data_IF_224764997825
#
_entry.id   IF_224764997825
#
_cell.length_a   1.000
_cell.length_b   1.000
_cell.length_c   1.000
_cell.angle_alpha   90.00
_cell.angle_beta   90.00
_cell.angle_gamma   90.00
#
_symmetry.space_group_name_H-M   'P 1'
#
loop_
_entity.id
_entity.type
_entity.pdbx_description
1 polymer ?
#
# COMPACT_ATOMS: atom_id res chain seq x y z
N UNK A 1 -9.69 -7.58 -20.67
CA UNK A 1 -9.32 -9.12 -21.19
C UNK A 1 -9.53 -9.42 -20.07
N UNK A 2 -9.88 -11.08 -19.98
CA UNK A 2 -10.13 -11.50 -18.65
C UNK A 2 -8.67 -12.49 -18.29
N UNK A 3 -8.18 -12.58 -17.57
CA UNK A 3 -7.36 -13.16 -17.39
C UNK A 3 -6.87 -14.58 -16.11
N UNK A 4 -5.64 -15.17 -16.26
CA UNK A 4 -5.70 -16.18 -15.55
C UNK A 4 -5.87 -15.98 -14.05
N UNK A 5 -6.58 -16.98 -12.93
CA UNK A 5 -6.81 -16.46 -11.83
C UNK A 5 -5.26 -16.06 -10.96
N UNK A 6 -4.42 -17.18 -10.58
CA UNK A 6 -3.47 -16.39 -10.18
C UNK A 6 -2.68 -15.53 -10.78
N UNK A 7 -2.72 -14.78 -12.06
CA UNK A 7 -2.18 -13.81 -12.56
C UNK A 7 -3.17 -12.56 -11.99
N UNK A 8 -4.43 -12.61 -11.74
CA UNK A 8 -5.03 -11.98 -11.29
C UNK A 8 -5.18 -11.35 -9.75
N UNK A 9 -5.11 -12.74 -9.39
CA UNK A 9 -4.85 -12.50 -7.62
C UNK A 9 -3.54 -12.14 -7.43
N UNK A 10 -2.24 -12.00 -8.23
CA UNK A 10 -0.67 -11.80 -7.70
C UNK A 10 -0.92 -10.58 -8.20
N UNK A 11 -1.61 -9.87 -9.30
CA UNK A 11 -1.82 -8.16 -9.63
C UNK A 11 -2.76 -7.62 -8.68
N UNK A 12 -3.96 -8.61 -8.09
CA UNK A 12 -4.55 -7.73 -6.84
C UNK A 12 -3.23 -7.34 -5.71
N UNK A 13 -2.54 -8.82 -5.63
CA UNK A 13 -1.98 -8.26 -4.17
C UNK A 13 -0.91 -7.42 -4.39
N UNK A 14 -0.26 -7.13 -5.51
CA UNK A 14 1.16 -5.58 -5.84
C UNK A 14 0.16 -4.72 -5.70
N UNK A 15 -0.98 -4.63 -6.03
CA UNK A 15 -1.91 -3.43 -6.39
C UNK A 15 -1.63 -3.26 -4.46
N UNK A 16 -2.40 -3.50 -3.63
CA UNK A 16 -2.68 -3.62 -2.44
C UNK A 16 -1.78 -3.35 -1.57
N UNK A 17 -0.79 -4.15 -1.41
CA UNK A 17 0.88 -4.52 -0.90
C UNK A 17 1.44 -3.47 -0.91
N UNK A 18 0.62 -2.24 -1.41
CA UNK A 18 2.06 -1.17 -1.53
C UNK A 18 2.76 -0.33 -0.67
N UNK A 19 3.04 0.93 -0.40
CA UNK A 19 3.29 2.09 0.34
C UNK A 19 2.49 1.88 1.87
N UNK A 20 1.20 1.53 2.01
CA UNK A 20 0.21 1.41 3.11
C UNK A 20 0.90 0.33 4.74
N UNK A 21 0.78 -1.17 3.33
CA UNK A 21 1.16 -2.13 4.56
C UNK A 21 2.63 -2.17 4.53
N UNK A 22 2.88 -1.22 4.49
CA UNK A 22 4.48 -1.50 4.60
C UNK A 22 4.88 -0.05 5.60
N UNK A 23 4.67 1.11 5.28
CA UNK A 23 5.35 2.34 6.30
C UNK A 23 3.89 2.35 7.58
N UNK A 24 2.71 2.34 6.99
CA UNK A 24 2.04 1.83 8.30
C UNK A 24 2.25 1.15 9.51
N UNK A 25 2.36 -0.31 9.01
CA UNK A 25 3.01 -0.92 10.27
C UNK A 25 3.98 -0.61 11.36
N UNK A 26 5.09 0.17 10.42
CA UNK A 26 5.93 0.38 10.65
C UNK A 26 6.02 1.65 11.89
N UNK A 27 5.27 2.36 11.75
CA UNK A 27 4.77 3.33 12.61
C UNK A 27 3.84 3.18 13.43
N UNK A 28 3.02 2.19 13.35
CA UNK A 28 1.92 1.14 13.99
C UNK A 28 2.08 0.31 15.22
N UNK A 29 3.88 0.62 15.22
CA UNK A 29 4.70 -0.69 15.88
C UNK A 29 5.08 0.09 17.18
N UNK A 30 5.71 1.38 16.96
CA UNK A 30 5.88 2.77 17.64
C UNK A 30 4.88 3.00 18.92
N UNK A 31 3.61 2.84 18.74
CA UNK A 31 3.45 2.36 19.74
C UNK A 31 2.71 0.62 20.56
N UNK A 32 4.02 -0.06 20.18
CA UNK A 32 4.08 -1.57 21.04
C UNK A 32 3.50 -3.05 19.76
N UNK A 33 3.74 -4.02 20.83
CA UNK A 33 3.38 -5.17 20.28
C UNK A 33 1.72 -5.08 19.40
N UNK A 34 1.08 -4.44 20.07
CA UNK A 34 -0.39 -4.31 20.04
C UNK A 34 -0.98 -4.57 18.72
N UNK A 35 0.22 -4.29 17.71
CA UNK A 35 0.27 -3.58 16.04
C UNK A 35 0.19 -5.25 15.82
N UNK A 36 0.59 -6.52 16.31
CA UNK A 36 0.39 -8.27 15.99
C UNK A 36 -0.55 -8.67 16.05
N UNK A 37 -1.64 -7.90 16.84
CA UNK A 37 -3.36 -8.34 17.39
C UNK A 37 -4.28 -7.64 16.51
N UNK A 38 -3.81 -6.52 15.86
CA UNK A 38 -4.81 -5.62 15.82
C UNK A 38 -5.31 -5.19 13.95
N UNK A 39 -3.50 -5.54 13.30
CA UNK A 39 -3.42 -6.04 12.39
C UNK A 39 -4.35 -7.15 11.46
N UNK A 40 -4.02 -8.28 11.86
CA UNK A 40 -4.56 -9.58 11.66
C UNK A 40 -5.98 -9.35 11.68
N UNK A 41 -6.74 -9.21 13.16
CA UNK A 41 -8.27 -9.06 13.37
C UNK A 41 -8.81 -8.09 12.53
N UNK A 42 -8.34 -6.70 12.04
CA UNK A 42 -8.54 -5.71 11.32
C UNK A 42 -8.79 -6.38 9.46
N UNK A 43 -7.58 -6.77 9.47
CA UNK A 43 -7.25 -7.13 7.84
C UNK A 43 -8.55 -8.75 7.70
N UNK A 44 -8.81 -8.89 9.04
CA UNK A 44 -9.49 -10.34 8.03
C UNK A 44 -11.29 -9.54 8.32
N UNK A 45 -11.30 -9.06 9.45
CA UNK A 45 -12.78 -8.87 9.29
C UNK A 45 -13.02 -7.10 9.18
N UNK A 46 -12.01 -6.23 8.82
CA UNK A 46 -11.87 -5.14 8.01
C UNK A 46 -11.97 -5.79 6.51
N UNK A 47 -10.64 -5.82 6.21
CA UNK A 47 -10.23 -5.62 5.24
C UNK A 47 -10.29 -6.76 3.97
N UNK A 48 -9.77 -8.15 4.48
CA UNK A 48 -10.86 -9.02 3.76
C UNK A 48 -12.29 -9.29 3.52
N UNK A 49 -12.79 -8.98 4.23
CA UNK A 49 -14.77 -8.73 4.19
C UNK A 49 -14.81 -8.03 2.81
N UNK A 50 -14.39 -6.79 3.21
CA UNK A 50 -14.40 -5.60 2.26
C UNK A 50 -13.83 -6.23 0.85
N UNK A 51 -13.33 -6.53 0.76
CA UNK A 51 -12.56 -6.41 -0.76
C UNK A 51 -13.47 -7.78 -1.25
N UNK A 52 -13.55 -8.66 -0.44
CA UNK A 52 -14.47 -10.08 -0.76
C UNK A 52 -16.12 -8.98 -1.53
N UNK A 53 -16.56 -8.51 -0.54
CA UNK A 53 -17.99 -8.26 -0.78
C UNK A 53 -18.27 -7.27 -2.02
N UNK A 54 -17.00 -6.09 -1.81
CA UNK A 54 -17.36 -5.25 -2.92
C UNK A 54 -16.81 -5.48 -4.38
N UNK A 55 -15.90 -6.19 -4.42
CA UNK A 55 -15.16 -7.05 -5.67
C UNK A 55 -16.55 -8.30 -6.28
N UNK A 56 -17.04 -8.82 -5.25
CA UNK A 56 -17.77 -10.01 -5.81
C UNK A 56 -19.46 -9.03 -6.39
N UNK A 57 -19.44 -7.53 -5.41
CA UNK A 57 -20.88 -7.38 -6.02
C UNK A 57 -20.07 -6.35 -6.99
N UNK A 58 -19.02 -5.92 -7.45
CA UNK A 58 -18.43 -4.92 -8.59
C UNK A 58 -18.63 -6.06 -9.88
N UNK A 59 -18.28 -7.52 -9.73
CA UNK A 59 -18.22 -8.57 -10.92
C UNK A 59 -20.16 -8.95 -11.05
N UNK A 60 -20.39 -9.18 -10.44
CA UNK A 60 -21.66 -9.64 -10.62
C UNK A 60 -22.76 -7.84 -11.25
N UNK A 61 -22.46 -6.89 -11.02
CA UNK A 61 -22.56 -5.58 -11.86
C UNK A 61 -21.80 -5.49 -12.69
N UNK A 62 -21.39 -6.39 -13.40
CA UNK A 62 -20.78 -5.67 -14.48
C UNK A 62 -19.42 -5.43 -14.96
N UNK A 63 -18.60 -5.24 -13.93
CA UNK A 63 -17.35 -4.00 -13.35
C UNK A 63 -18.06 -2.58 -13.17
N UNK A 64 -19.18 -2.39 -12.67
CA UNK A 64 -19.09 -0.98 -12.11
C UNK A 64 -18.19 -1.04 -11.03
N UNK A 65 -17.85 0.61 -11.64
CA UNK A 65 -17.03 1.49 -10.71
C UNK A 65 -17.44 1.74 -9.10
N UNK A 66 -16.76 1.24 -7.99
CA UNK A 66 -17.75 2.11 -6.71
C UNK A 66 -18.34 3.37 -6.09
N UNK A 67 -18.25 4.36 -7.17
CA UNK A 67 -19.23 5.35 -6.69
C UNK A 67 -20.24 5.05 -7.50
N UNK A 68 -20.42 4.74 -9.17
CA UNK A 68 -22.04 3.82 -9.53
C UNK A 68 -22.30 2.58 -8.54
N UNK A 69 -21.93 1.99 -7.85
CA UNK A 69 -22.43 0.99 -6.68
C UNK A 69 -23.29 1.67 -5.61
N UNK A 70 -22.41 2.81 -5.38
CA UNK A 70 -23.38 4.01 -4.14
C UNK A 70 -24.19 4.14 -4.66
N UNK A 71 -24.66 4.84 -6.15
CA UNK A 71 -25.34 5.48 -6.66
C UNK A 71 -26.56 4.58 -6.89
N UNK A 72 -26.38 3.85 -7.31
CA UNK A 72 -27.36 2.26 -7.61
C UNK A 72 -28.21 1.86 -5.80
N UNK A 73 -27.10 1.52 -4.93
CA UNK A 73 -27.58 1.26 -3.72
C UNK A 73 -27.77 2.13 -2.47
N UNK A 74 -27.88 3.27 -3.05
CA UNK A 74 -27.81 4.36 -2.11
C UNK A 74 -28.54 5.78 -2.85
N UNK A 75 -28.96 6.51 -1.89
CA UNK A 75 -29.77 8.06 -1.87
C UNK A 75 -28.44 8.67 -3.34
N UNK A 76 -28.81 9.67 -3.63
CA UNK A 76 -28.20 10.88 -4.66
C UNK A 76 -27.16 11.43 -3.76
N UNK A 77 -27.49 11.99 -2.47
CA UNK A 77 -26.44 13.01 -1.31
C UNK A 77 -25.38 11.96 -0.89
N UNK A 78 -25.95 10.77 -0.43
CA UNK A 78 -24.75 9.88 -0.20
C UNK A 78 -23.57 9.78 -1.73
N UNK A 79 -24.14 9.30 -2.43
CA UNK A 79 -23.40 9.24 -3.87
C UNK A 79 -22.18 10.29 -4.29
N UNK A 80 -22.94 11.86 -4.15
CA UNK A 80 -22.18 13.03 -3.98
C UNK A 80 -21.86 13.22 -2.93
N UNK A 81 -21.80 13.01 -1.77
CA UNK A 81 -20.99 12.55 -0.82
C UNK A 81 -19.22 12.04 -1.06
N UNK A 82 -19.75 10.35 -1.73
CA UNK A 82 -18.63 9.74 -1.85
C UNK A 82 -17.98 9.91 -2.61
N UNK A 83 -18.44 10.54 -4.21
CA UNK A 83 -17.72 11.11 -5.28
C UNK A 83 -16.81 11.57 -4.97
N UNK A 84 -17.19 12.81 -4.40
CA UNK A 84 -16.16 14.15 -3.66
C UNK A 84 -15.30 13.42 -2.91
N UNK A 85 -15.35 12.67 -1.62
CA UNK A 85 -14.32 12.43 -0.89
C UNK A 85 -13.48 11.50 -1.60
N UNK A 86 -14.00 10.23 -2.56
CA UNK A 86 -13.13 9.22 -3.10
C UNK A 86 -12.24 9.71 -4.27
N UNK A 87 -12.62 10.92 -4.53
CA UNK A 87 -11.94 11.76 -5.56
C UNK A 87 -10.56 12.62 -5.05
N UNK A 88 -10.96 12.91 -3.53
CA UNK A 88 -9.99 13.43 -2.98
C UNK A 88 -9.03 12.77 -2.26
N UNK A 89 -9.23 11.41 -2.06
CA UNK A 89 -8.35 10.88 -1.54
C UNK A 89 -7.57 10.08 -2.57
N UNK A 90 -8.16 9.92 -3.73
CA UNK A 90 -7.45 9.07 -4.50
C UNK A 90 -6.19 10.50 -5.08
N UNK A 91 -6.69 11.76 -5.18
CA UNK A 91 -5.92 12.23 -5.59
C UNK A 91 -4.46 12.80 -4.21
N UNK A 92 -4.98 12.72 -2.66
CA UNK A 92 -4.22 12.31 -1.98
C UNK A 92 -3.22 11.29 -2.23
N UNK A 93 -3.78 9.81 -2.24
CA UNK A 93 -2.68 8.68 -2.53
C UNK A 93 -2.31 8.60 -3.84
N UNK A 94 -2.61 9.49 -4.57
CA UNK A 94 -1.52 9.80 -5.75
C UNK A 94 -0.73 10.80 -5.31
N UNK A 95 -0.33 11.63 -4.72
CA UNK A 95 0.55 12.53 -3.94
C UNK A 95 1.43 11.54 -2.90
N UNK A 96 0.73 10.26 -1.99
CA UNK A 96 2.01 9.59 -1.28
C UNK A 96 2.39 8.83 -2.41
N UNK A 97 2.09 8.45 -3.10
CA UNK A 97 3.06 7.32 -4.02
C UNK A 97 4.07 8.00 -5.39
N UNK A 98 3.37 9.51 -4.96
CA UNK A 98 5.25 10.14 -5.67
C UNK A 98 5.85 10.27 -4.50
N UNK A 99 5.66 10.51 -3.25
CA UNK A 99 6.21 11.02 -2.32
C UNK A 99 7.44 10.25 -1.50
N UNK A 100 6.30 9.16 -1.32
CA UNK A 100 7.51 7.68 -0.75
C UNK A 100 8.82 7.02 -1.51
N UNK A 101 7.91 6.92 -3.05
CA UNK A 101 9.01 6.24 -3.64
C UNK A 101 10.26 6.62 -3.82
N UNK A 102 10.20 8.17 -4.18
CA UNK A 102 10.85 9.24 -4.29
C UNK A 102 11.88 9.45 -3.48
N UNK A 103 11.22 9.79 -1.67
CA UNK A 103 12.12 9.48 -0.78
C UNK A 103 13.00 8.83 -0.88
N UNK A 104 12.79 7.51 -1.37
CA UNK A 104 12.97 6.28 -0.40
C UNK A 104 14.29 6.50 -1.31
N UNK A 105 13.85 6.43 -2.84
CA UNK A 105 15.15 6.46 -4.05
C UNK A 105 16.42 7.73 -3.39
N UNK A 106 15.62 8.86 -3.31
CA UNK A 106 16.65 9.61 -2.78
C UNK A 106 17.43 9.45 -1.58
N UNK A 107 17.14 9.31 -0.71
CA UNK A 107 17.54 9.28 0.64
C UNK A 107 18.70 7.71 0.76
N UNK A 108 18.09 6.81 0.01
CA UNK A 108 18.45 5.27 0.46
C UNK A 108 19.20 5.04 -0.61
N UNK A 109 19.10 5.06 -2.01
CA UNK A 109 19.94 4.80 -3.14
C UNK A 109 20.87 5.84 -3.72
N UNK A 110 20.45 7.09 -3.46
CA UNK A 110 21.35 8.07 -3.98
C UNK A 110 22.09 8.97 -2.53
N UNK A 111 22.16 8.42 -1.36
CA UNK A 111 22.54 9.02 -0.08
C UNK A 111 22.51 10.67 0.43
N UNK A 112 20.98 11.08 -0.46
CA UNK A 112 20.92 12.65 -0.30
C UNK A 112 20.28 12.58 1.14
N UNK A 113 20.44 13.78 2.25
CA UNK A 113 19.88 14.15 3.32
C UNK A 113 18.98 14.20 3.60
N UNK A 114 17.52 13.79 2.54
CA UNK A 114 16.12 13.38 2.43
C UNK A 114 15.94 15.25 2.45
N UNK A 115 16.52 16.15 2.22
CA UNK A 115 15.68 17.37 1.75
C UNK A 115 15.35 17.24 0.76
N UNK A 116 13.84 17.88 1.11
CA UNK A 116 12.69 17.74 -0.08
C UNK A 116 13.55 19.16 -1.21
N UNK A 117 14.08 19.58 -0.57
CA UNK A 117 14.85 21.16 -1.16
C UNK A 117 16.10 20.94 -2.09
N UNK A 118 16.63 19.41 -2.24
CA UNK A 118 17.20 18.93 -3.19
C UNK A 118 17.05 18.57 -4.48
N UNK A 119 18.36 19.56 -5.59
CA UNK A 119 17.15 19.61 -6.62
C UNK A 119 16.80 17.79 -7.41
N UNK A 120 17.82 16.84 -6.67
CA UNK A 120 18.22 15.34 -6.87
C UNK A 120 16.76 15.06 -7.12
N UNK A 121 16.01 15.20 -5.75
CA UNK A 121 14.99 14.82 -4.88
C UNK A 121 13.56 15.42 -5.95
N UNK A 122 13.78 16.40 -6.25
CA UNK A 122 12.87 17.03 -6.81
C UNK A 122 12.27 16.63 -8.64
N UNK A 123 13.92 16.70 -8.84
CA UNK A 123 14.24 15.64 -10.29
C UNK A 123 13.51 14.37 -10.18
N UNK A 124 13.78 13.31 -9.36
CA UNK A 124 13.00 12.21 -9.12
C UNK A 124 11.15 12.03 -9.11
N UNK A 125 10.72 13.09 -8.12
CA UNK A 125 9.64 13.25 -7.85
C UNK A 125 8.74 13.87 -9.38
N UNK A 126 9.85 14.42 -10.62
CA UNK A 126 9.32 15.19 -11.55
C UNK A 126 8.91 13.85 -12.50
N UNK A 127 10.31 13.21 -12.05
CA UNK A 127 10.03 11.74 -13.30
C UNK A 127 8.80 10.54 -12.98
N UNK A 128 8.62 10.41 -11.50
CA UNK A 128 7.58 10.03 -10.81
C UNK A 128 6.27 10.50 -11.46
N UNK A 129 5.88 11.91 -11.34
CA UNK A 129 4.86 12.27 -11.58
C UNK A 129 4.59 12.07 -13.55
N UNK A 130 5.20 12.59 -14.18
CA UNK A 130 5.52 12.84 -15.71
C UNK A 130 5.43 10.86 -16.33
N UNK A 131 5.73 9.69 -15.64
CA UNK A 131 5.85 8.75 -15.28
C UNK A 131 3.86 8.52 -15.52
N UNK A 132 3.24 8.96 -14.21
CA UNK A 132 1.59 8.88 -14.04
C UNK A 132 1.41 9.68 -15.01
N UNK A 133 1.50 10.86 -15.31
CA UNK A 133 0.73 11.62 -16.98
C UNK A 133 0.73 10.41 -17.75
N UNK A 134 1.94 10.16 -18.17
CA UNK A 134 2.26 9.23 -19.34
C UNK A 134 0.76 7.78 -19.47
N UNK A 135 1.12 7.11 -18.20
CA UNK A 135 0.64 5.76 -17.76
C UNK A 135 -1.43 6.46 -17.10
N UNK A 136 -1.46 7.19 -16.97
CA UNK A 136 -2.68 7.38 -16.93
C UNK A 136 -3.71 7.47 -18.73
N UNK A 137 -2.77 8.18 -19.26
CA UNK A 137 -3.54 8.65 -20.90
C UNK A 137 -3.33 7.09 -21.63
N UNK A 138 -2.31 6.66 -21.62
CA UNK A 138 -2.03 5.26 -22.54
C UNK A 138 -2.51 3.99 -21.62
N UNK A 139 -2.76 3.21 -22.79
CA UNK A 139 -2.96 1.99 -22.31
C UNK A 139 -2.04 0.97 -22.07
N UNK A 140 -1.03 1.48 -20.88
CA UNK A 140 0.28 0.55 -20.60
C UNK A 140 0.02 -1.15 -20.12
N UNK A 141 -0.90 -1.76 -19.88
CA UNK A 141 -1.79 -2.31 -19.65
C UNK A 141 -1.20 -3.74 -20.14
N UNK A 142 -0.70 -3.89 -21.13
CA UNK A 142 0.24 -4.65 -22.08
C UNK A 142 1.73 -4.84 -21.18
N UNK A 143 2.33 -3.65 -20.66
CA UNK A 143 3.65 -3.86 -20.68
C UNK A 143 3.64 -3.98 -19.26
N UNK A 144 2.73 -3.23 -18.29
CA UNK A 144 2.44 -3.46 -16.81
C UNK A 144 2.74 -4.91 -16.46
N UNK A 145 1.49 -5.96 -17.31
CA UNK A 145 0.81 -6.63 -17.16
C UNK A 145 2.09 -7.85 -17.67
N UNK A 146 3.26 -7.79 -17.77
CA UNK A 146 4.69 -8.41 -17.86
C UNK A 146 5.12 -8.10 -16.79
N UNK A 147 5.76 -7.21 -16.85
CA UNK A 147 6.38 -6.38 -15.71
C UNK A 147 5.82 -6.81 -14.10
N UNK A 148 4.76 -6.90 -13.83
CA UNK A 148 3.61 -6.94 -12.65
C UNK A 148 4.60 -8.19 -11.81
N UNK A 149 4.22 -9.87 -12.49
CA UNK A 149 5.00 -10.94 -11.53
C UNK A 149 6.94 -10.64 -11.44
N UNK A 150 7.16 -9.70 -12.29
CA UNK A 150 8.44 -9.91 -11.27
C UNK A 150 8.69 -9.01 -10.34
N UNK A 151 8.16 -8.03 -9.94
CA UNK A 151 7.89 -7.50 -9.31
C UNK A 151 7.23 -8.13 -7.61
N UNK A 152 6.13 -8.65 -8.00
CA UNK A 152 5.49 -9.23 -7.07
C UNK A 152 6.65 -10.49 -6.48
N UNK A 153 7.31 -11.43 -7.29
CA UNK A 153 8.35 -12.22 -6.48
C UNK A 153 9.11 -11.40 -5.98
N UNK A 154 9.71 -10.29 -6.39
CA UNK A 154 10.80 -8.86 -5.55
C UNK A 154 9.83 -8.96 -4.02
N UNK A 155 8.39 -8.29 -3.99
CA UNK A 155 7.94 -8.79 -2.80
C UNK A 155 7.93 -9.56 -2.17
N UNK A 156 7.32 -10.50 -2.22
CA UNK A 156 7.03 -11.94 -1.91
C UNK A 156 8.67 -12.06 -1.21
N UNK A 157 9.67 -12.04 -2.40
CA UNK A 157 11.27 -12.53 -1.85
C UNK A 157 11.35 -11.87 -0.46
N UNK A 158 11.43 -10.18 -0.78
CA UNK A 158 12.08 -9.33 0.45
C UNK A 158 10.60 -9.66 2.10
N UNK A 159 9.46 -10.06 1.23
CA UNK A 159 8.48 -10.70 2.64
C UNK A 159 9.06 -11.63 3.56
N UNK A 160 9.52 -12.66 2.46
CA UNK A 160 9.89 -14.07 2.86
C UNK A 160 11.55 -13.74 3.80
N UNK A 161 12.19 -13.06 2.81
CA UNK A 161 13.75 -12.66 3.60
C UNK A 161 13.84 -12.18 4.78
N UNK A 162 13.05 -11.28 4.86
CA UNK A 162 12.75 -10.11 6.25
C UNK A 162 11.96 -11.31 7.03
N UNK A 163 11.41 -12.00 7.26
CA UNK A 163 10.70 -12.84 8.29
C UNK A 163 11.95 -14.07 8.32
N UNK A 164 11.95 -14.56 7.86
CA UNK A 164 13.04 -15.83 7.87
C UNK A 164 14.63 -15.30 8.67
N UNK A 165 14.90 -14.01 7.88
CA UNK A 165 15.80 -13.47 8.21
C UNK A 165 15.69 -12.76 10.39
N UNK A 166 14.80 -12.33 10.35
CA UNK A 166 14.36 -11.63 11.51
C UNK A 166 14.74 -13.26 13.05
N UNK A 167 13.81 -13.91 12.50
CA UNK A 167 14.33 -15.34 13.03
C UNK A 167 15.72 -15.88 13.33
N UNK A 168 16.69 -16.05 11.82
CA UNK A 168 18.16 -16.67 11.65
C UNK A 168 18.91 -15.63 12.79
N UNK A 169 18.38 -14.53 12.36
CA UNK A 169 19.53 -13.51 12.52
C UNK A 169 19.28 -13.14 14.52
N UNK A 170 18.29 -13.72 14.84
CA UNK A 170 18.01 -13.62 16.10
C UNK A 170 17.70 -12.02 16.66
N UNK A 171 16.72 -11.40 15.37
CA UNK A 171 16.34 -9.62 16.20
C UNK A 171 15.31 -10.33 17.46
N UNK A 172 15.77 -9.29 18.27
CA UNK A 172 14.57 -9.13 19.67
C UNK A 172 13.34 -8.50 19.19
N UNK A 173 12.37 -9.06 19.57
CA UNK A 173 11.20 -9.20 19.44
C UNK A 173 10.58 -8.47 20.71
N UNK A 174 9.51 -7.70 21.03
CA UNK A 174 8.90 -7.22 22.27
C UNK A 174 7.95 -8.30 22.41
N UNK A 175 7.55 -9.40 23.93
CA UNK A 175 6.55 -9.61 23.84
C UNK A 175 5.19 -9.04 23.91
N UNK A 176 4.36 -9.76 23.59
CA UNK A 176 2.85 -8.73 24.06
C UNK A 176 2.15 -8.43 24.98
N UNK A 177 2.58 -9.45 26.08
CA UNK A 177 2.48 -8.77 27.38
C UNK A 177 3.56 -8.06 28.07
N UNK A 178 4.68 -8.10 27.19
CA UNK A 178 6.17 -7.27 28.00
C UNK A 178 6.05 -5.83 27.83
N UNK A 179 5.60 -4.76 28.95
CA UNK A 179 5.70 -3.39 28.62
C UNK A 179 4.97 -2.58 27.95
N UNK A 180 3.75 -2.74 27.93
CA UNK A 180 2.03 -2.41 27.50
C UNK A 180 1.97 -1.15 28.52
N UNK A 181 2.77 -1.19 29.66
CA UNK A 181 2.62 0.03 30.50
C UNK A 181 4.10 0.72 30.33
N UNK A 182 4.45 1.51 29.10
CA UNK A 182 4.53 2.63 29.07
C UNK A 182 6.17 3.32 29.87
N UNK A 183 7.05 1.59 30.46
CA UNK A 183 8.13 1.74 30.65
C UNK A 183 9.20 1.89 30.13
N UNK A 184 8.99 1.13 28.49
CA UNK A 184 10.19 1.36 27.78
C UNK A 184 10.30 2.43 27.33
N UNK A 185 11.54 3.17 26.69
CA UNK A 185 11.74 4.64 26.05
C UNK A 185 11.37 4.56 24.66
N UNK A 186 10.95 2.93 24.58
CA UNK A 186 10.50 3.20 23.07
C UNK A 186 9.01 3.10 22.63
N UNK A 187 8.03 2.89 23.73
CA UNK A 187 7.26 3.06 23.43
C UNK A 187 6.02 4.60 24.55
N UNK A 188 6.60 4.44 25.74
CA UNK A 188 6.18 5.39 26.63
C UNK A 188 6.12 6.75 26.09
N UNK A 189 7.49 7.15 25.73
CA UNK A 189 7.43 8.65 25.01
C UNK A 189 6.51 9.02 24.13
N UNK A 190 6.82 7.88 23.10
CA UNK A 190 5.76 7.97 21.96
C UNK A 190 4.45 8.41 22.08
N UNK A 191 4.11 7.22 23.27
CA UNK A 191 2.52 7.49 23.58
C UNK A 191 2.22 8.48 24.18
N UNK A 192 2.80 9.00 24.99
CA UNK A 192 2.61 10.46 25.81
C UNK A 192 2.40 11.43 24.79
N UNK A 193 3.46 11.87 23.94
CA UNK A 193 3.69 12.95 22.98
C UNK A 193 2.41 12.37 21.91
N UNK A 194 2.07 11.65 21.25
CA UNK A 194 1.24 11.08 20.28
C UNK A 194 -0.50 10.73 20.46
N UNK A 195 -1.82 11.29 20.64
CA UNK A 195 -2.88 11.06 20.94
C UNK A 195 -2.92 9.37 20.65
N UNK A 196 -3.37 8.78 21.29
CA UNK A 196 -3.42 6.66 20.83
C UNK A 196 -4.15 6.76 19.75
N UNK A 197 -5.53 6.84 20.17
CA UNK A 197 -6.66 6.37 19.48
C UNK A 197 -6.58 6.64 18.23
N UNK A 198 -6.57 8.60 17.86
CA UNK A 198 -6.33 8.79 16.36
C UNK A 198 -5.24 8.17 15.68
N UNK A 199 -4.08 8.73 16.08
CA UNK A 199 -2.71 8.40 15.50
C UNK A 199 -2.64 6.37 15.21
N UNK A 200 -2.52 5.81 16.37
CA UNK A 200 -2.72 4.58 16.02
C UNK A 200 -3.82 3.97 15.22
N UNK A 201 -4.94 4.17 15.23
CA UNK A 201 -5.71 3.81 13.97
C UNK A 201 -5.13 4.00 12.56
N UNK A 202 -4.92 5.41 12.95
CA UNK A 202 -4.58 5.94 11.28
C UNK A 202 -3.19 5.17 10.75
N UNK A 203 -1.99 4.70 11.63
CA UNK A 203 -1.16 4.30 11.32
C UNK A 203 -1.35 2.10 11.20
N UNK A 204 -1.95 1.72 11.73
CA UNK A 204 -2.48 0.34 12.10
C UNK A 204 -3.29 0.20 10.86
N UNK A 205 -4.35 1.17 10.22
CA UNK A 205 -5.61 0.93 9.55
C UNK A 205 -4.74 0.77 8.16
N UNK A 206 -3.54 1.06 7.66
CA UNK A 206 -2.83 1.21 6.51
C UNK A 206 -2.35 -0.32 6.31
N UNK A 207 -2.02 -1.47 7.36
CA UNK A 207 -1.96 -3.22 7.49
C UNK A 207 -3.27 -3.36 7.53
N UNK A 208 -4.03 -2.82 7.98
CA UNK A 208 -5.23 -3.38 7.50
C UNK A 208 -6.03 -3.18 6.23
N UNK A 209 -6.76 -2.38 5.98
CA UNK A 209 -6.86 -1.96 4.60
C UNK A 209 -6.28 -0.11 4.06
N UNK A 210 -5.58 -0.51 2.64
CA UNK A 210 -5.04 0.56 2.07
C UNK A 210 -5.99 1.58 1.89
N UNK A 211 -6.21 2.73 1.63
CA UNK A 211 -6.90 3.80 0.94
C UNK A 211 -7.82 3.92 -0.35
N UNK A 212 -7.41 2.75 -0.92
CA UNK A 212 -8.03 2.92 -2.48
C UNK A 212 -8.32 1.41 -3.31
N UNK A 213 -8.33 0.57 -2.47
CA UNK A 213 -8.82 -0.86 -2.22
C UNK A 213 -10.63 -0.92 -2.96
N UNK A 214 -11.53 -0.15 -2.02
CA UNK A 214 -12.62 -0.19 -3.26
C UNK A 214 -13.08 0.02 -4.23
N UNK A 215 -11.92 1.53 -5.31
CA UNK A 215 -11.72 1.29 -6.22
C UNK A 215 -10.82 0.14 -6.92
N UNK A 216 -9.93 -0.32 -6.59
CA UNK A 216 -9.08 -1.45 -7.04
C UNK A 216 -9.61 -2.52 -7.08
N UNK A 217 -10.87 -3.09 -6.00
CA UNK A 217 -11.17 -4.11 -6.36
C UNK A 217 -12.48 -3.80 -7.51
N UNK A 218 -12.67 -2.71 -7.77
CA UNK A 218 -14.03 -2.94 -9.41
C UNK A 218 -12.86 -2.67 -10.48
N UNK A 219 -11.69 -2.26 -10.71
CA UNK A 219 -10.66 -2.50 -11.44
C UNK A 219 -10.26 -4.15 -11.88
N UNK A 220 -9.72 -5.09 -11.07
CA UNK A 220 -9.78 -5.89 -10.81
C UNK A 220 -11.10 -7.19 -11.21
N UNK A 221 -12.06 -6.80 -10.48
CA UNK A 221 -13.08 -7.61 -10.81
C UNK A 221 -13.58 -7.49 -12.88
N UNK A 222 -13.35 -6.72 -13.09
CA UNK A 222 -13.12 -6.46 -14.80
C UNK A 222 -12.31 -7.46 -15.76
N UNK A 223 -11.37 -8.05 -14.77
CA UNK A 223 -10.32 -9.12 -15.48
C UNK A 223 -10.10 -10.53 -14.84
N UNK A 224 -11.73 -10.66 -13.86
CA UNK A 224 -12.23 -11.81 -13.73
C UNK A 224 -12.77 -12.81 -14.68
N UNK A 225 -12.51 -13.63 -14.70
CA UNK A 225 -13.38 -15.09 -15.60
C UNK A 225 -14.59 -15.62 -14.81
N UNK A 226 -14.56 -15.70 -14.06
CA UNK A 226 -15.45 -16.25 -13.35
C UNK A 226 -15.46 -15.57 -11.22
N UNK A 227 -16.84 -15.99 -10.84
CA UNK A 227 -16.54 -15.66 -9.39
C UNK A 227 -16.23 -16.67 -8.41
N UNK A 228 -15.79 -18.19 -9.07
CA UNK A 228 -15.38 -18.67 -8.37
C UNK A 228 -13.37 -18.54 -8.02
N UNK A 229 -13.17 -17.04 -8.61
CA UNK A 229 -11.77 -16.69 -8.63
C UNK A 229 -11.70 -15.65 -7.37
N UNK A 230 -12.94 -15.33 -6.74
CA UNK A 230 -13.50 -14.43 -5.83
C UNK A 230 -12.48 -14.25 -4.58
N UNK A 231 -12.83 -15.62 -4.15
CA UNK A 231 -12.44 -15.74 -3.12
C UNK A 231 -10.46 -15.81 -2.59
N UNK A 232 -10.22 -16.52 -3.78
CA UNK A 232 -8.41 -16.40 -3.62
C UNK A 232 -7.91 -14.73 -4.25
N UNK A 233 -8.76 -14.28 -5.52
CA UNK A 233 -8.17 -12.57 -5.73
C UNK A 233 -8.23 -11.58 -4.88
N UNK A 234 -9.07 -11.73 -4.25
CA UNK A 234 -9.79 -10.97 -3.35
C UNK A 234 -9.70 -11.11 -1.57
N UNK A 235 -10.58 -12.04 -1.08
CA UNK A 235 -9.98 -12.39 0.03
C UNK A 235 -8.71 -12.94 0.70
N UNK A 236 -8.36 -14.11 0.44
CA UNK A 236 -6.69 -14.73 0.43
C UNK A 236 -6.01 -13.59 0.18
N UNK A 237 -5.58 -12.41 -0.65
CA UNK A 237 -4.79 -11.68 -0.89
C UNK A 237 -4.47 -10.81 -0.12
N UNK A 238 -5.93 -10.42 0.44
CA UNK A 238 -6.10 -9.40 1.69
C UNK A 238 -5.53 -10.41 3.04
N UNK A 239 -5.57 -11.39 3.25
CA UNK A 239 -4.55 -11.67 4.30
C UNK A 239 -3.26 -12.40 4.14
N UNK A 240 -2.84 -12.49 2.59
CA UNK A 240 -1.27 -12.01 2.57
C UNK A 240 -1.01 -10.67 2.60
N UNK A 241 -1.79 -9.73 2.47
CA UNK A 241 -1.07 -8.57 2.84
C UNK A 241 -1.04 -7.78 3.99
N UNK A 242 -1.73 -8.84 5.28
CA UNK A 242 -1.95 -8.38 6.44
C UNK A 242 -0.64 -9.01 6.90
N UNK A 243 -0.41 -10.21 6.35
CA UNK A 243 0.61 -10.98 6.52
C UNK A 243 2.24 -10.28 6.57
N UNK A 244 1.99 -9.31 5.42
CA UNK A 244 3.20 -8.60 4.73
C UNK A 244 3.18 -7.67 5.49
N UNK A 245 2.62 -6.75 6.02
CA UNK A 245 2.35 -5.62 6.78
C UNK A 245 3.05 -6.24 8.19
N UNK A 246 2.75 -7.16 9.18
CA UNK A 246 3.35 -7.60 10.21
C UNK A 246 4.52 -8.02 10.04
N UNK A 247 4.96 -8.66 9.02
CA UNK A 247 6.37 -9.29 8.85
C UNK A 247 7.44 -7.58 8.74
N UNK A 248 7.08 -6.76 8.11
CA UNK A 248 7.36 -4.98 8.15
C UNK A 248 7.61 -4.57 9.57
N UNK A 249 6.62 -4.62 10.16
CA UNK A 249 6.19 -4.52 11.37
C UNK A 249 7.00 -5.13 12.24
N UNK A 250 7.59 -6.50 12.37
CA UNK A 250 8.70 -6.98 12.77
C UNK A 250 10.21 -6.63 13.14
N UNK A 251 10.22 -6.25 11.48
CA UNK A 251 11.57 -6.58 10.94
C UNK A 251 11.76 -4.71 11.81
N UNK A 252 10.99 -3.66 11.47
CA UNK A 252 11.70 -2.57 12.07
C UNK A 252 11.21 -2.51 14.00
N UNK A 253 10.11 -3.19 14.41
CA UNK A 253 10.91 -3.65 15.95
C UNK A 253 12.33 -3.95 16.10
N UNK A 254 12.52 -5.06 15.57
CA UNK A 254 13.88 -5.84 15.60
C UNK A 254 15.61 -4.51 15.51
N UNK A 255 14.88 -3.88 14.63
CA UNK A 255 16.09 -3.11 14.11
C UNK A 255 16.04 -2.10 15.60
N UNK A 256 14.84 -1.41 16.04
CA UNK A 256 14.45 -0.93 16.68
C UNK A 256 15.17 -0.94 18.25
N UNK A 257 15.04 -2.50 18.60
CA UNK A 257 14.94 -2.93 19.77
C UNK A 257 16.70 -3.12 19.75
N UNK A 258 17.61 -3.13 18.51
CA UNK A 258 19.03 -3.13 18.24
C UNK A 258 19.71 -1.87 18.71
N UNK A 259 18.71 -0.48 18.48
CA UNK A 259 19.27 0.72 18.40
C UNK A 259 20.18 1.21 17.02
N UNK A 260 19.78 0.16 16.09
CA UNK A 260 20.40 0.61 14.58
C UNK A 260 19.09 1.50 13.74
N UNK A 261 18.10 1.98 14.73
CA UNK A 261 17.57 2.90 14.02
C UNK A 261 16.64 3.73 14.63
N UNK A 262 16.64 4.91 15.06
CA UNK A 262 16.04 5.41 16.02
C UNK A 262 14.16 5.52 15.62
N UNK A 263 13.35 5.46 16.89
CA UNK A 263 11.97 4.86 16.84
C UNK A 263 11.24 6.38 16.96
N UNK A 264 11.09 6.98 15.45
CA UNK A 264 10.48 7.56 15.02
C UNK A 264 9.63 7.86 13.78
N UNK A 265 8.17 8.28 13.73
CA UNK A 265 7.63 8.20 12.69
C UNK A 265 8.15 9.15 11.62
N UNK A 266 8.63 9.89 11.46
CA UNK A 266 8.88 10.39 10.58
C UNK A 266 10.19 9.91 9.98
N UNK A 267 10.72 8.77 10.50
CA UNK A 267 11.90 8.02 9.77
C UNK A 267 11.62 6.76 9.41
N UNK A 268 10.47 6.26 9.01
CA UNK A 268 9.92 5.55 8.33
C UNK A 268 10.36 4.88 6.94
N UNK A 269 10.70 5.85 6.07
CA UNK A 269 11.07 5.50 5.34
C UNK A 269 12.72 4.97 5.30
N UNK A 270 13.21 5.96 5.97
CA UNK A 270 14.84 5.20 6.26
C UNK A 270 14.58 3.72 7.32
N UNK A 271 13.65 3.83 8.07
CA UNK A 271 13.71 2.24 8.92
C UNK A 271 13.40 1.16 8.15
N UNK A 272 13.04 1.38 6.53
CA UNK A 272 12.87 0.46 5.16
C UNK A 272 14.20 0.18 4.77
N UNK A 273 15.43 0.92 4.86
CA UNK A 273 16.43 0.67 4.65
C UNK A 273 17.24 0.08 5.30
N UNK A 274 16.88 0.58 6.57
CA UNK A 274 17.96 -0.42 7.99
C UNK A 274 17.71 -1.46 7.51
N UNK A 275 16.29 -2.09 7.60
CA UNK A 275 15.56 -3.26 7.59
C UNK A 275 15.88 -4.18 6.34
N UNK A 276 16.07 -3.62 4.94
CA UNK A 276 16.70 -4.29 4.40
C UNK A 276 17.59 -4.66 4.30
N UNK A 277 18.68 -4.00 4.57
CA UNK A 277 20.13 -4.10 4.55
C UNK A 277 20.57 -4.86 5.72
N UNK A 278 19.81 -5.10 7.16
CA UNK A 278 20.65 -5.45 8.48
C UNK A 278 20.03 -7.17 8.08
N UNK A 279 19.12 -7.33 7.90
CA UNK A 279 17.99 -8.59 7.17
C UNK A 279 18.67 -8.98 6.45
N UNK A 280 18.71 -8.52 4.80
CA UNK A 280 18.75 -9.22 3.40
C UNK A 280 19.96 -9.50 3.08
N UNK A 281 21.30 -8.46 3.73
CA UNK A 281 22.27 -7.99 3.58
C UNK A 281 22.33 -6.75 2.51
N UNK A 282 23.52 -7.03 1.73
CA UNK A 282 23.76 -5.80 1.03
C UNK A 282 23.29 -5.98 -0.43
N UNK A 283 23.03 -7.26 -0.75
CA UNK A 283 22.57 -7.45 -2.12
C UNK A 283 20.97 -7.52 -2.35
N UNK A 284 20.79 -8.79 -0.85
CA UNK A 284 19.24 -8.64 -0.79
C UNK A 284 18.87 -7.48 -0.75
N UNK A 285 19.64 -6.79 0.06
CA UNK A 285 18.64 -5.40 0.78
C UNK A 285 18.49 -4.33 -0.31
N UNK A 286 19.35 -4.11 -1.46
CA UNK A 286 19.19 -3.76 -2.41
C UNK A 286 18.16 -3.86 -3.47
N UNK A 287 17.90 -5.27 -3.74
CA UNK A 287 16.91 -5.69 -4.19
C UNK A 287 15.42 -5.74 -4.00
N UNK A 288 15.40 -5.52 -2.56
CA UNK A 288 14.50 -5.94 -1.94
C UNK A 288 14.23 -4.20 -1.76
N UNK A 289 14.84 -3.42 -2.00
CA UNK A 289 14.58 -2.19 -1.57
C UNK A 289 14.03 -1.36 -3.08
N UNK A 290 14.69 -1.96 -4.07
CA UNK A 290 13.88 -1.80 -5.44
C UNK A 290 12.85 -2.00 -5.80
N UNK A 291 12.59 -3.33 -4.74
CA UNK A 291 11.01 -3.50 -5.26
C UNK A 291 10.18 -2.51 -4.32
N UNK A 292 10.78 -2.01 -3.17
CA UNK A 292 9.74 -1.19 -2.11
C UNK A 292 9.44 0.37 -2.81
N UNK A 293 9.94 0.58 -3.62
CA UNK A 293 10.49 1.38 -4.19
C UNK A 293 9.69 1.83 -5.41
N UNK A 294 9.67 0.75 -6.65
CA UNK A 294 8.62 0.87 -7.89
C UNK A 294 7.31 0.09 -7.30
N UNK A 295 7.07 -0.96 -6.17
CA UNK A 295 5.83 -0.96 -5.74
C UNK A 295 4.70 0.02 -5.93
N UNK A 296 5.32 1.40 -4.85
CA UNK A 296 3.78 2.64 -4.92
C UNK A 296 3.92 3.18 -6.13
N UNK A 297 5.17 3.06 -7.18
CA UNK A 297 5.19 3.39 -8.80
C UNK A 297 4.06 2.76 -9.33
N UNK A 298 3.93 1.45 -9.36
CA UNK A 298 2.74 0.83 -10.00
C UNK A 298 1.42 1.03 -8.74
N UNK A 299 1.11 0.81 -8.19
CA UNK A 299 0.05 1.18 -7.36
C UNK A 299 -0.49 2.52 -7.15
N UNK A 300 0.28 3.56 -7.56
CA UNK A 300 0.08 4.86 -8.23
C UNK A 300 -0.59 5.14 -9.28
N UNK A 301 -0.17 4.62 -10.76
CA UNK A 301 -0.88 4.76 -11.80
C UNK A 301 -1.96 3.79 -11.66
N UNK A 302 -2.56 2.46 -10.74
CA UNK A 302 -3.79 2.24 -10.73
C UNK A 302 -4.51 3.45 -9.75
N UNK A 303 -4.06 4.16 -9.15
CA UNK A 303 -4.90 4.99 -8.09
C UNK A 303 -5.01 6.31 -8.97
N UNK A 304 -4.53 6.45 -9.62
CA UNK A 304 -4.69 7.84 -10.40
C UNK A 304 -5.90 7.81 -11.80
N UNK A 305 -5.71 6.51 -12.69
CA UNK A 305 -6.71 5.99 -13.28
C UNK A 305 -7.96 5.45 -12.97
N UNK A 306 -7.76 5.11 -11.58
CA UNK A 306 -9.24 5.37 -10.56
C UNK A 306 -10.17 6.61 -10.54
N UNK A 307 -8.92 7.24 -10.20
CA UNK A 307 -9.51 8.59 -10.03
C UNK A 307 -9.99 9.02 -11.74
N UNK A 308 -9.14 9.42 -12.41
CA UNK A 308 -9.80 9.71 -13.85
C UNK A 308 -11.01 9.42 -14.05
N UNK A 309 -11.24 7.84 -13.84
CA UNK A 309 -12.05 6.99 -14.43
C UNK A 309 -13.21 7.70 -13.05
N UNK A 310 -13.57 8.09 -11.81
CA UNK A 310 -14.21 8.21 -10.48
C UNK A 310 -14.62 9.90 -11.55
N UNK A 311 -13.66 10.85 -11.74
CA UNK A 311 -14.16 12.16 -12.62
C UNK A 311 -14.63 12.02 -13.30
N UNK A 312 -14.61 11.35 -14.51
CA UNK A 312 -15.19 11.20 -15.50
C UNK A 312 -16.41 11.14 -15.81
N UNK A 313 -17.11 9.69 -14.76
CA UNK A 313 -17.97 9.23 -14.89
C UNK A 313 -18.73 10.24 -13.91
N UNK A 314 -18.91 11.14 -13.06
CA UNK A 314 -19.32 12.42 -11.72
C UNK A 314 -19.77 13.46 -12.92
N UNK A 315 -18.32 13.97 -14.08
CA UNK A 315 -18.69 14.99 -14.70
C UNK A 315 -19.29 14.50 -16.06
N UNK A 316 -20.21 12.54 -16.47
CA UNK A 316 -20.08 12.40 -17.72
C UNK A 316 -19.67 12.80 -18.76
N UNK A 317 -18.30 12.40 -18.72
CA UNK A 317 -17.49 12.43 -19.98
C UNK A 317 -17.09 11.09 -20.79
N UNK A 318 -17.48 10.91 -21.41
CA UNK A 318 -17.49 9.65 -22.12
C UNK A 318 -15.46 9.42 -22.81
N UNK A 319 -15.14 8.57 -21.53
CA UNK A 319 -13.61 8.08 -21.94
C UNK A 319 -13.43 7.49 -23.06
N UNK A 320 -14.32 6.91 -24.57
CA UNK A 320 -13.95 5.88 -25.16
C UNK A 320 -12.88 6.77 -26.34
N UNK A 321 -12.98 8.20 -26.35
CA UNK A 321 -12.35 9.04 -26.94
C UNK A 321 -10.99 9.29 -26.77
N UNK A 322 -9.71 9.40 -26.96
CA UNK A 322 -8.32 9.62 -26.51
C UNK A 322 -8.62 11.07 -26.27
N UNK A 323 -8.86 11.77 -27.42
CA UNK A 323 -8.98 13.26 -26.79
C UNK A 323 -10.24 13.78 -26.19
N UNK A 324 -10.69 13.30 -25.79
CA UNK A 324 -11.33 13.25 -24.27
C UNK A 324 -10.80 13.11 -23.65
N UNK A 325 -9.80 11.48 -23.09
CA UNK A 325 -9.30 11.60 -22.21
C UNK A 325 -8.01 12.54 -21.59
N UNK A 326 -7.65 13.68 -22.64
CA UNK A 326 -6.74 14.19 -22.23
C UNK A 326 -7.02 15.70 -21.96
N UNK A 327 -8.27 16.29 -21.83
CA UNK A 327 -9.13 17.30 -21.00
C UNK A 327 -9.55 17.12 -20.15
#
# INVERSE_FOLDING_TARGET
VPMRGWKNSLINLLNIAGTGPILGPIQGILFGPIAFITIPIGNIIGGAIHDYFSGMICLRDGGTQMPDMIRKYSNKGVYTFYQIFCSLLLLLVGAVFIYTPGDIAATQVLGNDGAVTSVSTFVIYGVIFVYYLIATVFPIDKIIGRIYPIFGAILLFSAIGVFVGIFVLGFPLTEIWDDWNAGSVLYGDYFSANHFIPIFFITVACGILSGFHSTQTAIISRTMKSEKQGRMTFYNMMVVEGFIAMVWAAGAMGVYNLGLQEANASLATATIGVVCKHILGPVGGVIALLGVIVLPITSGDTALRALRLAVADGLHIDQKSTKKRLG
#
